data_IF_074106039865
#
_entry.id   IF_074106039865
#
_cell.length_a   1.000
_cell.length_b   1.000
_cell.length_c   1.000
_cell.angle_alpha   90.00
_cell.angle_beta   90.00
_cell.angle_gamma   90.00
#
_symmetry.space_group_name_H-M   'P 1'
#
loop_
_entity.id
_entity.type
_entity.pdbx_description
1 polymer ?
#
# COMPACT_ATOMS: atom_id res chain seq x y z
N UNK A 1 27.40 -26.33 21.01
CA UNK A 1 27.72 -25.09 19.83
C UNK A 1 26.17 -25.02 19.26
N UNK A 2 25.87 -23.64 19.68
CA UNK A 2 24.74 -22.27 19.90
C UNK A 2 24.59 -22.25 18.13
N UNK A 3 24.18 -23.01 17.14
CA UNK A 3 23.76 -22.68 15.61
C UNK A 3 23.21 -21.36 16.06
N UNK A 4 24.00 -19.91 15.69
CA UNK A 4 23.72 -18.79 15.13
C UNK A 4 22.29 -19.15 13.93
N UNK A 5 21.14 -19.64 14.12
CA UNK A 5 20.95 -19.25 12.66
C UNK A 5 20.57 -18.11 12.14
N UNK A 6 21.48 -18.26 11.27
CA UNK A 6 21.84 -16.62 9.91
C UNK A 6 20.51 -16.63 9.36
N UNK A 7 19.52 -16.10 9.85
CA UNK A 7 18.68 -15.84 9.09
C UNK A 7 19.25 -14.99 7.71
N UNK A 8 18.59 -15.20 6.35
CA UNK A 8 18.63 -13.88 5.04
C UNK A 8 18.07 -12.53 5.86
N UNK A 9 18.95 -11.77 5.17
CA UNK A 9 19.22 -10.11 5.15
C UNK A 9 17.49 -10.42 4.63
N UNK A 10 17.11 -10.52 3.54
CA UNK A 10 15.78 -10.41 2.86
C UNK A 10 14.50 -10.95 3.66
N UNK A 11 14.86 -11.68 4.59
CA UNK A 11 13.57 -12.02 4.51
C UNK A 11 12.36 -11.83 4.23
N UNK A 12 11.74 -12.50 3.91
CA UNK A 12 10.15 -12.51 3.78
C UNK A 12 9.20 -12.35 4.33
N UNK A 13 8.28 -11.35 4.57
CA UNK A 13 6.98 -11.92 5.78
C UNK A 13 5.87 -11.14 4.52
N UNK A 14 4.83 -12.23 4.05
CA UNK A 14 4.00 -12.32 3.13
C UNK A 14 2.22 -12.73 4.22
N UNK A 15 1.53 -11.83 4.00
CA UNK A 15 0.45 -11.98 4.71
C UNK A 15 0.38 -11.92 6.47
N UNK A 16 1.52 -11.67 7.00
CA UNK A 16 2.00 -11.23 8.28
C UNK A 16 2.47 -12.52 8.67
N UNK A 17 3.44 -13.62 7.83
CA UNK A 17 3.87 -14.22 8.33
C UNK A 17 5.28 -14.10 7.98
N UNK A 18 6.05 -14.68 8.49
CA UNK A 18 7.76 -14.38 8.11
C UNK A 18 7.97 -16.04 7.90
N UNK A 19 8.09 -16.28 6.03
CA UNK A 19 8.48 -17.75 5.84
C UNK A 19 9.77 -18.49 6.05
N UNK A 20 10.80 -17.13 6.49
CA UNK A 20 12.16 -17.93 6.86
C UNK A 20 11.97 -18.46 8.12
N UNK A 21 10.91 -17.96 9.38
CA UNK A 21 11.50 -18.45 10.43
C UNK A 21 9.96 -19.80 10.42
N UNK A 22 9.07 -19.84 9.54
CA UNK A 22 7.64 -20.89 9.73
C UNK A 22 8.14 -21.91 9.07
N UNK A 23 8.94 -22.04 7.78
CA UNK A 23 9.20 -23.30 7.22
C UNK A 23 10.74 -23.17 7.67
N UNK A 24 10.72 -24.19 8.37
CA UNK A 24 12.23 -25.02 8.22
C UNK A 24 12.86 -25.03 7.35
N UNK A 25 14.33 -25.03 7.11
CA UNK A 25 14.71 -24.97 6.02
C UNK A 25 14.84 -23.94 5.01
N UNK A 26 13.90 -23.25 5.04
CA UNK A 26 13.62 -22.28 3.89
C UNK A 26 14.58 -21.44 4.51
N UNK A 27 14.99 -20.30 3.00
CA UNK A 27 15.48 -19.43 3.39
C UNK A 27 15.67 -18.64 1.98
N UNK A 28 14.99 -16.93 1.98
CA UNK A 28 15.13 -16.01 0.75
C UNK A 28 16.55 -15.82 0.64
N UNK A 29 17.11 -16.20 -0.37
CA UNK A 29 18.04 -15.88 -1.37
C UNK A 29 18.55 -14.35 -1.41
N UNK A 30 17.43 -14.02 -2.36
CA UNK A 30 17.55 -12.73 -3.39
C UNK A 30 16.37 -12.44 -3.69
N UNK A 31 16.07 -11.19 -3.85
CA UNK A 31 14.59 -10.20 -4.91
C UNK A 31 14.99 -9.60 -5.50
N UNK A 32 14.81 -9.95 -6.59
CA UNK A 32 14.70 -8.70 -7.64
C UNK A 32 13.19 -7.95 -7.88
N UNK A 33 13.32 -6.79 -8.91
CA UNK A 33 12.48 -5.76 -9.08
C UNK A 33 11.89 -4.76 -8.15
N UNK A 34 12.55 -4.99 -7.09
CA UNK A 34 12.79 -3.92 -5.85
C UNK A 34 13.05 -2.40 -6.15
N UNK A 35 13.63 -2.57 -6.90
CA UNK A 35 14.83 -1.57 -7.16
C UNK A 35 14.57 -0.33 -8.47
N UNK A 36 14.91 0.45 -9.00
CA UNK A 36 14.99 1.16 -10.57
C UNK A 36 13.73 0.75 -11.04
N UNK A 37 12.45 1.73 -10.93
CA UNK A 37 11.33 1.78 -11.84
C UNK A 37 10.84 2.30 -13.06
N UNK A 38 10.78 2.16 -13.89
CA UNK A 38 10.33 3.39 -15.41
C UNK A 38 9.07 3.35 -14.81
N UNK A 39 8.72 4.65 -15.95
CA UNK A 39 7.33 5.24 -15.72
C UNK A 39 7.45 4.22 -17.27
N UNK A 40 5.65 4.19 -17.66
CA UNK A 40 5.32 4.00 -19.28
C UNK A 40 4.93 5.46 -19.50
N UNK A 41 5.17 5.27 -20.81
CA UNK A 41 5.24 6.50 -21.48
C UNK A 41 4.57 6.65 -22.89
N UNK A 42 3.38 7.49 -22.91
CA UNK A 42 2.88 7.02 -24.22
C UNK A 42 3.05 8.52 -24.99
N UNK A 43 3.61 8.23 -26.36
CA UNK A 43 3.97 9.64 -27.28
C UNK A 43 3.19 9.19 -28.50
N UNK A 44 2.50 10.79 -28.70
CA UNK A 44 2.32 10.83 -30.35
C UNK A 44 3.07 11.78 -31.10
N UNK A 45 2.96 11.18 -32.33
CA UNK A 45 4.02 12.13 -33.76
C UNK A 45 2.68 12.68 -34.53
N UNK A 46 3.20 14.10 -34.39
CA UNK A 46 2.57 15.46 -34.70
C UNK A 46 3.21 15.45 -36.06
N UNK A 47 2.12 15.24 -37.76
CA UNK A 47 3.04 15.58 -38.86
C UNK A 47 3.24 16.84 -39.20
N UNK A 48 4.60 17.05 -39.89
CA UNK A 48 5.08 18.33 -39.56
C UNK A 48 5.42 19.22 -38.41
N UNK A 49 5.80 18.30 -37.54
CA UNK A 49 6.11 19.04 -36.09
C UNK A 49 7.46 18.56 -35.46
N UNK A 50 8.60 18.94 -35.15
CA UNK A 50 9.48 18.26 -35.02
C UNK A 50 9.21 17.70 -33.47
N UNK A 51 9.83 16.32 -33.16
CA UNK A 51 9.56 15.78 -31.73
C UNK A 51 8.44 15.25 -31.88
N UNK A 52 7.54 14.25 -30.74
CA UNK A 52 6.88 13.96 -29.98
C UNK A 52 6.02 14.56 -29.07
N UNK A 53 4.89 14.53 -28.91
CA UNK A 53 3.41 15.40 -27.89
C UNK A 53 3.35 14.04 -26.83
N UNK A 54 4.19 14.21 -25.40
CA UNK A 54 3.71 12.92 -23.97
C UNK A 54 2.02 13.15 -24.41
N UNK A 55 1.57 11.84 -24.59
CA UNK A 55 0.09 11.43 -24.12
C UNK A 55 -0.40 11.40 -22.79
N UNK A 56 0.33 10.31 -22.36
CA UNK A 56 0.05 9.40 -20.85
C UNK A 56 1.73 9.32 -20.53
N UNK A 57 1.31 9.56 -19.33
CA UNK A 57 2.60 8.74 -18.38
C UNK A 57 2.01 8.20 -17.05
N UNK A 58 2.65 7.00 -17.08
CA UNK A 58 1.57 6.44 -15.88
C UNK A 58 2.98 5.45 -15.46
N UNK A 59 2.81 4.23 -14.19
CA UNK A 59 3.37 3.69 -13.72
C UNK A 59 2.66 2.50 -14.02
N UNK A 60 3.47 1.39 -14.43
CA UNK A 60 3.07 -0.12 -14.10
C UNK A 60 2.94 -0.55 -12.97
N UNK A 61 1.91 -1.87 -13.58
CA UNK A 61 2.10 -2.91 -12.31
C UNK A 61 3.90 -3.52 -12.14
N UNK A 62 4.04 -3.81 -10.52
CA UNK A 62 5.20 -4.36 -10.49
C UNK A 62 5.36 -5.87 -10.18
N UNK A 63 6.73 -6.10 -11.06
CA UNK A 63 6.54 -7.92 -10.34
C UNK A 63 8.12 -7.97 -9.46
N UNK A 64 8.18 -8.83 -8.04
CA UNK A 64 8.75 -8.93 -7.80
C UNK A 64 9.09 -10.14 -7.84
N UNK A 65 10.02 -10.84 -8.07
CA UNK A 65 10.58 -11.80 -8.06
C UNK A 65 11.76 -12.70 -6.95
N UNK A 66 11.33 -13.67 -6.02
CA UNK A 66 11.62 -14.00 -5.02
C UNK A 66 12.96 -15.20 -5.31
N UNK A 67 13.56 -15.07 -4.64
CA UNK A 67 14.31 -16.76 -5.16
C UNK A 67 14.92 -16.78 -4.00
N UNK A 68 14.45 -18.44 -3.67
CA UNK A 68 14.66 -19.01 -2.43
C UNK A 68 15.33 -20.61 -2.21
N UNK A 69 15.92 -20.72 -1.36
CA UNK A 69 16.49 -22.17 -0.99
C UNK A 69 15.42 -22.78 -0.38
N UNK A 70 15.37 -24.23 -0.49
CA UNK A 70 14.67 -25.13 0.83
C UNK A 70 15.06 -26.37 1.16
N UNK A 71 15.84 -26.98 2.13
CA UNK A 71 16.37 -28.23 2.10
C UNK A 71 15.58 -28.84 3.44
N UNK A 72 15.50 -30.22 2.98
CA UNK A 72 15.01 -31.21 4.09
C UNK A 72 15.89 -32.37 3.98
N UNK A 73 15.55 -33.36 5.00
CA UNK A 73 16.24 -34.55 5.44
C UNK A 73 16.13 -35.37 4.24
N UNK A 74 15.14 -35.09 3.80
CA UNK A 74 14.59 -36.32 2.93
C UNK A 74 13.16 -35.98 1.71
N UNK A 75 13.04 -36.34 0.57
CA UNK A 75 12.06 -36.27 -0.15
C UNK A 75 10.89 -35.87 0.51
N UNK A 76 10.61 -37.12 1.09
CA UNK A 76 9.52 -36.48 1.55
C UNK A 76 8.92 -35.18 2.44
N UNK A 77 10.14 -35.12 3.28
CA UNK A 77 9.74 -33.95 3.82
C UNK A 77 10.06 -32.28 2.70
N UNK A 78 10.74 -32.79 2.02
CA UNK A 78 10.67 -31.74 0.84
C UNK A 78 9.83 -31.47 0.09
N UNK A 79 8.82 -32.08 -0.18
CA UNK A 79 7.34 -32.37 -1.00
C UNK A 79 6.43 -31.80 -0.03
N UNK A 80 6.83 -31.72 1.35
CA UNK A 80 5.56 -31.24 2.09
C UNK A 80 5.67 -29.63 2.40
N UNK A 81 7.37 -29.32 2.87
CA UNK A 81 7.72 -28.08 3.21
C UNK A 81 7.41 -27.08 1.75
N UNK A 82 7.34 -27.52 -0.27
CA UNK A 82 7.39 -27.08 -0.50
C UNK A 82 5.20 -26.71 -0.70
N UNK A 83 4.60 -27.85 -0.55
CA UNK A 83 3.37 -27.74 -0.27
C UNK A 83 2.71 -26.55 0.66
N UNK A 84 3.91 -26.15 1.79
CA UNK A 84 3.20 -25.50 3.13
C UNK A 84 3.78 -23.82 2.43
N UNK A 85 5.00 -23.92 1.51
CA UNK A 85 5.31 -22.91 0.52
C UNK A 85 4.18 -22.41 0.32
N UNK A 86 3.90 -23.26 -1.10
CA UNK A 86 2.47 -22.76 -1.88
C UNK A 86 1.63 -22.30 -0.94
N UNK A 87 0.65 -22.79 -0.04
CA UNK A 87 -0.43 -22.87 1.05
C UNK A 87 -0.12 -21.04 1.54
N UNK A 88 0.77 -21.24 1.84
CA UNK A 88 1.45 -19.83 2.84
C UNK A 88 1.29 -18.82 1.36
N UNK A 89 1.63 -18.85 0.60
CA UNK A 89 1.90 -17.83 -0.64
C UNK A 89 0.52 -17.56 -1.28
N UNK A 90 -0.55 -18.57 -1.35
CA UNK A 90 -2.06 -18.51 -1.92
C UNK A 90 -2.57 -17.29 -0.94
N UNK A 91 -3.01 -16.32 -2.42
CA UNK A 91 -4.69 -15.05 -1.40
C UNK A 91 -5.16 -15.25 -2.58
N UNK A 92 -6.63 -15.08 -2.38
CA UNK A 92 -7.50 -14.39 -3.48
C UNK A 92 -7.26 -12.99 -3.89
N UNK A 93 -6.76 -12.27 -2.97
CA UNK A 93 -6.63 -10.78 -3.02
C UNK A 93 -5.54 -10.29 -2.95
N UNK A 94 -4.74 -9.14 -3.05
CA UNK A 94 -3.33 -8.41 -2.66
C UNK A 94 -3.30 -8.53 -1.55
N UNK A 95 -2.13 -9.17 -0.75
CA UNK A 95 -2.05 -9.05 0.67
C UNK A 95 -0.56 -8.34 0.66
N UNK A 96 -0.43 -7.60 2.26
CA UNK A 96 0.90 -6.80 2.69
C UNK A 96 1.54 -7.92 2.28
N UNK A 97 2.76 -7.47 2.02
CA UNK A 97 4.63 -8.07 2.36
C UNK A 97 5.55 -7.28 2.67
N UNK A 98 6.30 -7.39 2.87
CA UNK A 98 7.80 -7.26 3.20
C UNK A 98 9.13 -7.79 3.61
N UNK A 99 10.16 -7.05 3.48
CA UNK A 99 11.24 -8.24 3.17
C UNK A 99 12.22 -7.16 4.54
N UNK A 100 12.68 -8.03 5.43
CA UNK A 100 13.35 -7.57 6.39
C UNK A 100 14.65 -6.53 6.08
N UNK A 101 15.16 -6.50 5.13
CA UNK A 101 16.34 -5.45 4.60
C UNK A 101 15.41 -3.82 4.08
N UNK A 102 14.21 -4.07 3.95
CA UNK A 102 13.59 -2.63 3.57
C UNK A 102 12.16 -1.98 4.60
N UNK A 103 12.59 -1.19 4.72
CA UNK A 103 11.33 -0.07 5.80
C UNK A 103 10.06 0.00 4.77
N UNK A 104 9.27 -0.92 5.12
CA UNK A 104 8.35 -0.77 4.37
C UNK A 104 6.97 -1.90 3.76
N UNK A 105 6.45 -1.65 3.12
CA UNK A 105 5.16 -3.06 2.86
C UNK A 105 5.11 -2.82 0.86
N UNK A 106 4.74 -3.68 0.76
CA UNK A 106 4.05 -3.68 -0.69
C UNK A 106 2.93 -4.23 -0.57
N UNK A 107 1.75 -4.47 -1.76
CA UNK A 107 0.50 -5.38 -1.46
C UNK A 107 0.49 -6.08 -2.83
N UNK A 108 0.54 -7.63 -2.93
CA UNK A 108 0.53 -8.10 -4.55
C UNK A 108 0.16 -9.58 -3.74
N UNK A 109 0.46 -10.35 -4.51
CA UNK A 109 -0.18 -11.78 -4.96
C UNK A 109 0.79 -12.53 -5.67
N UNK A 110 0.95 -14.02 -5.22
CA UNK A 110 1.60 -14.88 -5.93
C UNK A 110 1.20 -14.56 -7.80
N UNK A 111 1.94 -14.34 -8.80
CA UNK A 111 1.20 -14.34 -10.08
C UNK A 111 2.25 -16.11 -10.30
N UNK A 112 3.49 -16.24 -10.32
CA UNK A 112 4.29 -17.48 -11.00
C UNK A 112 5.00 -18.29 -9.71
N UNK A 113 5.24 -19.50 -9.80
CA UNK A 113 6.26 -20.42 -9.02
C UNK A 113 6.44 -21.29 -10.32
N UNK A 114 7.65 -21.42 -10.26
CA UNK A 114 8.47 -22.56 -11.14
C UNK A 114 8.56 -23.74 -10.02
N UNK A 115 8.65 -24.48 -10.61
CA UNK A 115 8.64 -26.50 -10.36
C UNK A 115 10.26 -26.56 -10.28
N UNK A 116 10.63 -26.55 -8.91
CA UNK A 116 12.27 -27.48 -9.00
C UNK A 116 12.00 -28.51 -9.26
N UNK A 117 13.10 -29.21 -8.66
CA UNK A 117 13.20 -30.89 -9.00
C UNK A 117 12.52 -31.69 -7.96
N UNK A 118 11.63 -32.64 -8.61
CA UNK A 118 11.07 -33.23 -7.93
C UNK A 118 11.48 -34.39 -6.74
N UNK A 119 12.86 -34.70 -7.05
CA UNK A 119 13.53 -35.58 -6.18
C UNK A 119 14.50 -35.15 -5.84
N UNK A 120 14.60 -34.23 -5.33
CA UNK A 120 15.92 -33.61 -4.47
C UNK A 120 15.47 -33.20 -2.88
N UNK A 121 16.44 -33.16 -2.46
CA UNK A 121 16.15 -32.76 -0.39
C UNK A 121 16.52 -31.41 -0.63
N UNK A 122 17.52 -30.89 -1.59
CA UNK A 122 17.87 -29.33 -1.43
C UNK A 122 16.97 -28.85 -2.75
N UNK A 123 16.51 -27.78 -2.99
CA UNK A 123 15.55 -26.75 -4.11
C UNK A 123 16.17 -25.99 -4.24
N UNK A 124 16.48 -25.13 -5.52
CA UNK A 124 16.53 -23.80 -5.31
C UNK A 124 15.54 -23.28 -6.55
N UNK A 125 14.81 -22.43 -6.21
CA UNK A 125 14.28 -21.71 -7.38
C UNK A 125 13.48 -20.46 -7.07
N UNK A 126 12.60 -20.24 -7.58
CA UNK A 126 11.91 -18.78 -7.87
C UNK A 126 10.34 -18.65 -7.54
N UNK A 127 10.05 -17.40 -7.40
CA UNK A 127 8.57 -17.47 -7.54
C UNK A 127 8.45 -16.07 -7.74
N UNK A 128 7.32 -15.62 -8.36
CA UNK A 128 7.01 -13.69 -8.64
C UNK A 128 5.66 -13.65 -8.00
N UNK A 129 5.87 -12.30 -7.48
CA UNK A 129 5.08 -11.67 -6.79
C UNK A 129 4.00 -10.16 -7.39
N UNK A 130 3.09 -10.07 -7.88
CA UNK A 130 2.59 -9.35 -8.84
C UNK A 130 1.77 -8.37 -8.06
N UNK A 131 2.45 -6.89 -7.88
CA UNK A 131 2.29 -6.35 -7.65
C UNK A 131 1.51 -4.90 -8.38
N UNK A 132 -0.19 -4.85 -8.17
CA UNK A 132 -1.16 -4.38 -9.06
C UNK A 132 -0.59 -2.53 -8.83
N UNK A 133 -0.97 -2.40 -7.71
CA UNK A 133 0.28 -1.38 -6.94
C UNK A 133 1.62 -1.42 -7.19
N UNK A 134 2.65 -0.41 -7.55
CA UNK A 134 4.23 -0.36 -7.92
C UNK A 134 4.68 0.16 -6.55
N UNK A 135 3.84 1.13 -5.67
CA UNK A 135 4.33 1.82 -5.04
C UNK A 135 4.68 0.52 -3.65
N UNK A 136 5.50 1.52 -2.92
CA UNK A 136 6.07 0.63 -1.36
C UNK A 136 5.35 1.58 0.01
N UNK A 137 5.29 1.59 0.46
CA UNK A 137 4.51 2.19 1.74
C UNK A 137 4.92 1.95 2.92
N UNK A 138 5.35 3.16 3.82
CA UNK A 138 5.25 3.47 5.05
C UNK A 138 4.56 2.65 6.12
N UNK A 139 5.19 2.97 7.37
CA UNK A 139 4.00 2.30 8.35
C UNK A 139 2.85 3.67 8.45
N UNK A 140 2.01 3.50 8.85
CA UNK A 140 0.43 3.81 9.27
C UNK A 140 1.32 5.26 10.31
N UNK A 141 1.26 6.60 9.62
CA UNK A 141 1.08 7.90 10.62
C UNK A 141 0.09 8.35 10.73
N UNK A 142 -0.01 9.07 11.76
CA UNK A 142 -1.33 9.84 12.38
C UNK A 142 -0.89 11.34 12.49
N UNK A 143 -1.14 12.21 11.35
CA UNK A 143 -0.90 13.82 11.79
C UNK A 143 -2.33 14.56 12.09
N UNK A 144 -2.31 15.71 12.74
CA UNK A 144 -3.08 16.95 13.14
C UNK A 144 -3.11 17.81 12.32
N UNK A 145 -4.37 17.86 11.66
CA UNK A 145 -4.82 19.55 10.74
C UNK A 145 -3.65 19.56 9.88
N UNK A 146 -2.48 19.41 9.52
CA UNK A 146 -1.32 19.63 8.96
C UNK A 146 -0.41 17.90 8.34
N UNK A 147 -0.02 17.63 7.80
CA UNK A 147 1.04 16.80 7.22
C UNK A 147 2.44 17.22 7.28
N UNK A 148 3.10 16.58 8.29
CA UNK A 148 4.78 17.15 8.96
C UNK A 148 5.47 15.74 8.48
N UNK A 149 6.91 16.60 7.73
CA UNK A 149 7.55 15.94 7.89
C UNK A 149 7.48 14.41 6.97
N UNK A 150 7.24 14.68 5.42
CA UNK A 150 7.59 13.37 5.23
C UNK A 150 8.65 13.05 4.42
N UNK A 151 9.69 12.42 4.62
CA UNK A 151 10.77 11.80 3.73
C UNK A 151 10.75 11.94 2.14
N UNK A 152 9.52 11.57 1.79
CA UNK A 152 8.82 11.99 -0.07
C UNK A 152 8.35 12.63 -0.19
N UNK A 153 7.86 13.83 -0.72
CA UNK A 153 7.07 14.69 -0.73
C UNK A 153 6.39 14.62 -2.10
N UNK A 154 7.07 13.88 -3.25
CA UNK A 154 6.78 14.59 -4.73
C UNK A 154 5.49 13.91 -4.99
N UNK A 155 5.15 12.37 -4.26
CA UNK A 155 3.94 12.02 -4.55
C UNK A 155 2.78 12.44 -3.66
N UNK A 156 1.65 12.33 -3.89
CA UNK A 156 -0.13 12.50 -3.14
C UNK A 156 0.21 11.64 -2.37
N UNK A 157 -0.54 11.72 -1.06
CA UNK A 157 -1.09 10.50 -0.02
C UNK A 157 -2.45 10.76 -0.38
N UNK A 158 -2.51 9.38 -0.32
CA UNK A 158 -4.57 8.85 -0.04
C UNK A 158 -4.50 8.72 1.52
N UNK A 159 -5.38 9.38 2.11
CA UNK A 159 -5.60 8.95 3.35
C UNK A 159 -5.95 7.68 3.64
N UNK A 160 -5.52 6.93 4.48
CA UNK A 160 -6.24 6.02 5.00
C UNK A 160 -7.27 5.52 5.81
N UNK A 161 -7.48 6.84 6.70
CA UNK A 161 -8.46 7.51 7.30
C UNK A 161 -8.44 9.07 7.50
N UNK A 162 -9.36 9.62 7.49
CA UNK A 162 -9.36 11.06 8.11
C UNK A 162 -10.86 11.16 9.04
N UNK A 163 -10.13 11.09 10.47
CA UNK A 163 -11.25 10.82 11.68
C UNK A 163 -11.05 12.18 12.40
N UNK A 164 -12.56 13.12 12.85
CA UNK A 164 -12.76 13.80 13.08
C UNK A 164 -13.77 13.90 14.32
N UNK A 165 -13.70 15.16 15.67
CA UNK A 165 -15.29 14.66 16.83
C UNK A 165 -15.15 16.49 16.73
N UNK A 166 -17.06 16.14 16.10
CA UNK A 166 -17.63 17.57 15.77
C UNK A 166 -17.46 18.68 17.21
N UNK A 167 -17.10 19.82 17.50
CA UNK A 167 -16.97 20.41 18.41
C UNK A 167 -18.61 21.35 18.25
N UNK A 168 -19.32 21.36 17.58
CA UNK A 168 -20.28 22.31 16.92
C UNK A 168 -21.37 21.80 15.96
N UNK A 169 -22.69 21.55 16.30
CA UNK A 169 -23.89 21.15 15.31
C UNK A 169 -23.77 22.41 14.39
N UNK A 170 -24.35 21.63 13.18
CA UNK A 170 -24.73 22.29 12.01
C UNK A 170 -25.35 21.60 11.03
N UNK A 171 -26.24 21.99 10.02
CA UNK A 171 -26.85 21.04 8.54
C UNK A 171 -25.70 20.54 7.78
N UNK A 172 -24.36 20.88 7.92
CA UNK A 172 -23.29 21.18 6.35
C UNK A 172 -21.93 21.16 7.12
N UNK A 173 -21.12 19.81 7.09
CA UNK A 173 -20.06 19.87 7.08
C UNK A 173 -18.98 19.98 5.63
N UNK A 174 -17.93 21.00 6.44
CA UNK A 174 -16.72 21.14 5.06
C UNK A 174 -15.88 20.67 5.44
N UNK A 175 -15.27 19.73 5.12
CA UNK A 175 -13.37 19.47 5.12
C UNK A 175 -12.69 20.27 4.09
N UNK A 176 -11.99 20.96 4.83
CA UNK A 176 -10.95 21.57 3.30
C UNK A 176 -9.58 21.10 3.44
N UNK A 177 -8.91 21.25 2.10
CA UNK A 177 -7.44 21.31 2.58
C UNK A 177 -7.34 22.81 1.55
N UNK A 178 -6.96 23.25 2.45
CA UNK A 178 -7.03 25.37 2.86
C UNK A 178 -5.89 25.40 1.73
N UNK A 179 -4.52 24.87 1.73
CA UNK A 179 -3.48 24.90 0.64
C UNK A 179 -3.52 24.69 -1.02
N UNK A 180 -4.65 23.74 -0.76
CA UNK A 180 -4.71 23.58 -2.12
C UNK A 180 -5.98 24.04 -2.92
N UNK A 181 -7.13 24.33 -2.01
CA UNK A 181 -8.38 25.07 -2.70
C UNK A 181 -9.41 23.80 -2.72
N UNK A 182 -9.36 22.48 -2.22
CA UNK A 182 -9.82 21.33 -2.37
C UNK A 182 -11.03 21.25 -1.34
N UNK A 183 -12.06 20.57 -1.23
CA UNK A 183 -13.22 20.57 -0.75
C UNK A 183 -13.83 19.19 -0.90
N UNK A 184 -14.45 18.66 0.56
CA UNK A 184 -15.61 18.17 0.57
C UNK A 184 -16.50 18.45 1.45
N UNK A 185 -17.69 17.95 1.23
CA UNK A 185 -19.36 18.82 1.60
C UNK A 185 -20.20 17.61 1.93
N UNK A 186 -21.10 17.96 3.25
CA UNK A 186 -22.24 16.95 3.82
C UNK A 186 -22.86 17.56 3.78
N UNK A 187 -24.10 17.50 3.40
CA UNK A 187 -24.99 17.87 3.54
C UNK A 187 -26.31 16.80 4.40
N UNK A 188 -25.68 17.13 6.03
CA UNK A 188 -27.22 16.39 6.77
C UNK A 188 -26.85 17.02 8.34
N UNK A 189 -27.57 16.77 8.90
CA UNK A 189 -27.75 17.16 10.67
C UNK A 189 -26.53 16.50 11.47
N UNK A 190 -25.50 17.28 12.16
CA UNK A 190 -24.26 17.33 12.42
C UNK A 190 -24.44 17.93 14.07
N UNK A 191 -24.51 16.71 15.67
CA UNK A 191 -24.15 17.59 16.37
C UNK A 191 -22.98 17.43 17.61
N UNK A 192 -22.34 18.40 17.83
CA UNK A 192 -21.33 18.14 18.76
C UNK A 192 -21.48 17.06 19.70
N UNK A 193 -19.82 16.20 19.15
CA UNK A 193 -19.61 15.00 20.14
C UNK A 193 -20.18 14.01 19.10
N UNK A 194 -20.61 14.49 17.77
CA UNK A 194 -20.33 13.32 16.35
C UNK A 194 -18.85 13.09 16.81
N UNK A 195 -18.71 11.55 15.70
CA UNK A 195 -17.31 11.34 15.09
C UNK A 195 -17.70 10.95 13.78
N UNK A 196 -16.94 11.77 13.08
CA UNK A 196 -16.89 11.45 11.24
C UNK A 196 -15.47 10.81 10.97
N UNK A 197 -15.54 9.83 9.70
CA UNK A 197 -14.62 9.47 9.46
C UNK A 197 -14.88 9.01 8.17
N UNK A 198 -13.91 9.52 7.71
CA UNK A 198 -13.50 8.89 6.11
C UNK A 198 -12.52 7.78 5.84
N UNK A 199 -12.85 6.57 5.79
CA UNK A 199 -12.18 5.71 5.28
C UNK A 199 -12.79 4.40 4.02
N UNK A 200 -11.84 4.04 3.23
CA UNK A 200 -12.42 3.06 2.14
C UNK A 200 -13.51 3.69 1.19
N UNK A 201 -13.18 4.88 0.47
CA UNK A 201 -14.16 5.42 -0.16
C UNK A 201 -15.91 5.49 0.00
N UNK A 202 -15.72 5.79 1.78
CA UNK A 202 -17.02 5.94 2.34
C UNK A 202 -16.75 6.93 3.78
N UNK A 203 -17.71 7.77 3.38
CA UNK A 203 -17.92 8.47 4.70
C UNK A 203 -18.73 8.36 6.15
N UNK A 204 -18.53 8.06 7.21
CA UNK A 204 -19.08 7.22 8.39
C UNK A 204 -20.03 8.64 9.59
N UNK A 205 -20.55 8.53 9.80
CA UNK A 205 -20.87 9.44 11.15
C UNK A 205 -21.21 8.49 12.60
N UNK A 206 -21.07 8.47 12.86
CA UNK A 206 -21.16 7.13 14.50
C UNK A 206 -21.44 6.01 14.01
N UNK A 207 -20.57 5.63 13.12
CA UNK A 207 -20.47 4.35 12.34
C UNK A 207 -21.46 3.94 11.07
N UNK A 208 -22.16 4.65 11.05
CA UNK A 208 -23.13 4.98 9.91
C UNK A 208 -22.98 5.54 8.84
N UNK A 209 -23.00 4.79 7.69
CA UNK A 209 -22.54 4.82 6.51
C UNK A 209 -23.12 6.38 5.98
N UNK A 210 -22.76 7.40 5.79
CA UNK A 210 -23.47 8.89 5.23
C UNK A 210 -22.89 9.28 3.93
N UNK A 211 -22.28 8.20 3.15
CA UNK A 211 -21.82 8.72 1.93
C UNK A 211 -22.96 9.04 1.38
N UNK A 212 -24.26 9.14 0.97
CA UNK A 212 -25.89 9.62 0.52
C UNK A 212 -25.41 10.92 0.28
N UNK A 213 -24.86 11.49 1.65
CA UNK A 213 -24.97 13.01 1.94
C UNK A 213 -24.36 13.75 1.47
N UNK A 214 -23.06 13.21 0.66
CA UNK A 214 -21.96 14.17 -0.30
C UNK A 214 -22.75 14.91 -1.17
N UNK A 215 -22.21 16.31 -0.82
CA UNK A 215 -22.54 16.83 -2.24
C UNK A 215 -21.59 16.85 -3.00
N UNK A 216 -21.84 16.36 -4.66
CA UNK A 216 -21.07 15.98 -5.56
C UNK A 216 -20.81 17.04 -6.44
N UNK A 217 -20.98 18.01 -6.52
CA UNK A 217 -21.27 19.55 -7.61
C UNK A 217 -20.68 20.49 -6.70
N UNK A 218 -20.44 20.39 -5.38
CA UNK A 218 -19.67 21.29 -3.93
C UNK A 218 -18.43 20.82 -3.94
N UNK A 219 -18.05 19.34 -4.14
CA UNK A 219 -16.65 18.40 -3.28
C UNK A 219 -16.13 17.84 -4.36
N UNK A 220 -14.81 18.24 -4.29
CA UNK A 220 -13.67 17.40 -4.76
C UNK A 220 -12.94 16.26 -4.16
N UNK A 221 -14.31 15.08 -3.89
CA UNK A 221 -13.82 13.88 -3.17
C UNK A 221 -13.00 13.02 -4.14
N UNK A 222 -12.95 12.56 -5.29
CA UNK A 222 -12.07 11.96 -6.10
C UNK A 222 -11.24 12.52 -5.90
N UNK A 223 -10.65 13.58 -6.33
CA UNK A 223 -9.37 14.65 -6.66
C UNK A 223 -9.04 15.17 -4.80
N UNK A 224 -9.31 14.25 -3.60
CA UNK A 224 -8.65 15.20 -2.50
C UNK A 224 -7.24 14.49 -2.38
N UNK A 225 -6.17 14.89 -3.12
CA UNK A 225 -5.34 14.65 -2.63
C UNK A 225 -4.43 15.25 -1.94
N UNK A 226 -4.00 14.82 -0.48
CA UNK A 226 -3.00 15.45 0.24
C UNK A 226 -1.72 15.17 -0.02
N UNK A 227 -0.82 16.52 -0.01
CA UNK A 227 0.81 16.52 0.14
C UNK A 227 1.14 16.87 1.39
N UNK A 228 2.42 16.92 1.25
CA UNK A 228 3.58 17.78 2.37
C UNK A 228 3.24 18.92 2.43
N UNK A 229 3.15 18.86 4.07
CA UNK A 229 2.99 20.19 4.64
C UNK A 229 1.30 21.14 3.90
N UNK A 230 0.54 20.16 3.23
CA UNK A 230 -0.76 20.59 3.00
C UNK A 230 -1.58 20.70 4.30
N UNK A 231 -2.38 21.77 4.70
CA UNK A 231 -3.11 21.99 6.01
C UNK A 231 -4.84 21.79 5.85
N UNK A 232 -5.41 20.87 6.40
CA UNK A 232 -6.62 20.45 6.87
C UNK A 232 -7.63 21.07 7.62
N UNK A 233 -8.54 21.39 7.51
CA UNK A 233 -9.60 22.23 8.40
C UNK A 233 -11.01 21.82 8.00
N UNK A 234 -11.50 21.58 8.99
CA UNK A 234 -13.27 21.03 9.13
C UNK A 234 -13.62 22.60 9.84
N UNK A 235 -14.74 23.20 9.34
CA UNK A 235 -15.73 24.17 10.24
C UNK A 235 -16.53 23.75 11.53
N UNK A 236 -16.81 22.54 11.44
CA UNK A 236 -17.52 21.68 13.02
C UNK A 236 -16.44 20.95 13.90
N UNK A 237 -15.04 20.97 13.65
CA UNK A 237 -14.12 20.07 14.13
C UNK A 237 -13.19 20.89 14.53
N UNK A 238 -12.33 20.83 15.62
CA UNK A 238 -10.88 22.07 15.74
C UNK A 238 -9.70 20.87 15.42
N UNK A 239 -9.87 19.56 15.30
CA UNK A 239 -8.53 18.63 15.12
C UNK A 239 -9.15 17.72 14.13
N UNK A 240 -8.68 17.66 12.78
CA UNK A 240 -8.53 16.17 11.93
C UNK A 240 -7.64 15.67 11.61
N UNK A 241 -8.23 14.73 12.36
CA UNK A 241 -6.89 13.33 12.73
C UNK A 241 -6.47 12.99 11.14
N UNK A 242 -5.41 12.57 10.56
CA UNK A 242 -4.98 12.24 9.02
C UNK A 242 -4.15 11.12 9.30
N UNK A 243 -4.86 9.37 9.04
CA UNK A 243 -3.98 8.31 9.38
C UNK A 243 -3.74 8.43 7.50
N UNK A 244 -2.37 8.14 7.90
CA UNK A 244 -1.70 7.97 6.23
C UNK A 244 -0.49 6.86 6.26
N UNK A 245 -0.33 6.76 4.97
CA UNK A 245 1.19 5.97 4.74
C UNK A 245 2.17 7.00 3.53
N UNK A 246 3.23 6.87 3.47
CA UNK A 246 3.90 7.50 2.59
C UNK A 246 4.29 6.54 1.64
N UNK A 247 4.29 7.13 0.37
CA UNK A 247 4.27 6.20 -1.14
C UNK A 247 5.61 6.05 -1.62
N UNK A 248 6.19 5.27 -2.04
CA UNK A 248 7.41 5.53 -2.88
C UNK A 248 7.88 4.50 -3.73
N UNK A 249 8.31 4.83 -4.97
CA UNK A 249 8.17 3.79 -6.20
C UNK A 249 9.54 2.95 -5.27
#
# INVERSE_FOLDING_TARGET
MEYILNFSKCCLSFNGRNLDRIIDGYSTINVEGRQMFSPSLSYQRVRGRDGDILIEDSYPSREIKVHYLIKAENNQWFLKKMKLLTMYLQSKEDVEFSFADEQGVRFGRLSSFDDPPFDSNVGIGKFTIHCSDPYLYSKIRSDTNQIRDLVYDYYPIRPESIEMTLTSSANKLVLKNITRGLRIVLNTDFKAGDKVTFKDWKVYKNKENILSMLDYVESDYFDFDIYARDKISCNLANNVIINFRERVL
#
